data_IF_756207849384
#
_entry.id   IF_756207849384
#
_cell.length_a   1.000
_cell.length_b   1.000
_cell.length_c   1.000
_cell.angle_alpha   90.00
_cell.angle_beta   90.00
_cell.angle_gamma   90.00
#
_symmetry.space_group_name_H-M   'P 1'
#
loop_
_entity.id
_entity.type
_entity.pdbx_description
1 polymer ?
#
# COMPACT_ATOMS: atom_id res chain seq x y z
N UNK A 1 22.27 -3.46 14.52
CA UNK A 1 21.50 -2.62 14.03
C UNK A 1 20.78 -3.76 12.95
N UNK A 2 19.69 -3.72 12.31
CA UNK A 2 19.20 -4.99 11.79
C UNK A 2 19.20 -3.92 10.12
N UNK A 3 18.96 -5.11 8.84
CA UNK A 3 18.52 -4.11 7.73
C UNK A 3 17.88 -3.57 7.79
N UNK A 4 16.74 -4.10 8.39
CA UNK A 4 15.33 -3.05 8.41
C UNK A 4 15.33 -1.80 8.71
N UNK A 5 15.91 -1.60 9.92
CA UNK A 5 16.43 -0.63 10.87
C UNK A 5 17.28 0.78 9.70
N UNK A 6 18.11 -0.28 8.77
CA UNK A 6 19.05 1.17 8.10
C UNK A 6 18.02 1.43 7.16
N UNK A 7 17.60 0.33 6.17
CA UNK A 7 16.70 0.69 5.20
C UNK A 7 15.16 2.26 5.95
N UNK A 8 15.11 1.74 7.31
CA UNK A 8 13.68 2.60 8.09
C UNK A 8 14.62 3.88 7.90
N UNK A 9 15.86 4.14 8.61
CA UNK A 9 16.27 5.19 8.83
C UNK A 9 16.90 5.68 7.67
N UNK A 10 17.25 5.46 6.83
CA UNK A 10 17.46 6.16 5.35
C UNK A 10 16.27 7.03 5.15
N UNK A 11 15.12 5.85 4.35
CA UNK A 11 13.90 6.48 4.27
C UNK A 11 13.18 7.63 4.68
N UNK A 12 13.35 7.40 6.49
CA UNK A 12 12.85 8.29 7.14
C UNK A 12 13.80 10.28 7.16
N UNK A 13 15.07 9.83 7.16
CA UNK A 13 15.95 10.81 6.83
C UNK A 13 15.60 11.64 5.13
N UNK A 14 15.42 10.40 4.29
CA UNK A 14 15.08 11.01 3.03
C UNK A 14 13.53 12.12 2.91
N UNK A 15 13.01 11.47 3.62
CA UNK A 15 11.63 12.02 3.54
C UNK A 15 11.75 13.57 4.37
N UNK A 16 12.28 13.19 5.65
CA UNK A 16 12.25 14.61 6.91
C UNK A 16 13.10 15.78 6.24
N UNK A 17 14.35 15.36 5.22
CA UNK A 17 14.78 16.29 4.67
C UNK A 17 13.63 17.34 3.75
N UNK A 18 12.70 16.73 3.47
CA UNK A 18 11.77 17.49 2.68
C UNK A 18 10.48 18.15 3.50
N UNK A 19 10.76 18.12 4.87
CA UNK A 19 8.95 17.81 5.47
C UNK A 19 8.45 19.41 5.23
N UNK A 20 8.96 20.41 5.14
CA UNK A 20 8.18 21.41 4.72
C UNK A 20 7.41 21.64 3.20
N UNK A 21 7.65 21.06 2.16
CA UNK A 21 7.55 21.47 0.68
C UNK A 21 6.94 20.03 0.50
N UNK A 22 7.51 18.71 0.87
CA UNK A 22 7.11 17.67 1.07
C UNK A 22 8.15 16.91 -0.56
N UNK A 23 8.31 15.88 -0.86
CA UNK A 23 8.73 15.14 -1.51
C UNK A 23 8.21 14.17 -2.37
N UNK A 24 7.90 14.12 -3.81
CA UNK A 24 7.29 13.22 -4.47
C UNK A 24 7.98 11.91 -3.73
N UNK A 25 7.13 10.56 -4.11
CA UNK A 25 7.66 9.41 -3.74
C UNK A 25 8.65 9.14 -4.48
N UNK A 26 8.54 8.89 -5.89
CA UNK A 26 9.32 9.00 -6.63
C UNK A 26 10.67 9.33 -6.64
N UNK A 27 11.05 10.42 -5.98
CA UNK A 27 12.17 10.53 -5.95
C UNK A 27 12.80 10.56 -4.32
N UNK A 28 12.17 10.83 -3.60
CA UNK A 28 12.86 10.00 -2.19
C UNK A 28 12.79 8.52 -2.19
N UNK A 29 12.22 7.77 -3.35
CA UNK A 29 12.58 6.00 -3.46
C UNK A 29 13.99 6.28 -3.93
N UNK A 30 14.36 6.81 -4.99
CA UNK A 30 15.25 7.73 -5.66
C UNK A 30 16.36 7.93 -5.26
N UNK A 31 16.37 8.53 -4.36
CA UNK A 31 17.13 9.17 -3.45
C UNK A 31 17.64 8.30 -2.21
N UNK A 32 16.67 7.31 -1.42
CA UNK A 32 16.87 6.35 -0.22
C UNK A 32 17.50 5.17 -0.76
N UNK A 33 17.59 5.40 -2.18
CA UNK A 33 18.29 4.28 -3.07
C UNK A 33 19.39 4.27 -3.42
N UNK A 34 19.66 5.78 -4.17
CA UNK A 34 21.07 5.83 -4.16
C UNK A 34 22.25 5.90 -2.89
N UNK A 35 21.54 6.10 -1.23
CA UNK A 35 22.19 6.55 -0.23
C UNK A 35 22.57 4.88 0.09
N UNK A 36 21.39 3.53 -0.15
CA UNK A 36 21.65 3.05 0.68
C UNK A 36 22.37 1.93 -0.53
N UNK A 37 22.54 2.37 -1.92
CA UNK A 37 23.61 1.51 -2.54
C UNK A 37 24.95 1.93 -2.53
N UNK A 38 25.14 3.09 -1.70
CA UNK A 38 26.72 3.36 -1.08
C UNK A 38 27.04 2.04 0.06
N UNK A 39 26.16 1.50 0.75
CA UNK A 39 26.43 0.75 2.00
C UNK A 39 26.38 -0.31 1.35
N UNK A 40 25.23 -1.16 0.58
CA UNK A 40 26.00 -1.98 -0.35
C UNK A 40 27.46 -2.05 -0.96
N UNK A 41 27.64 -1.28 -1.63
CA UNK A 41 29.10 -1.01 -2.36
C UNK A 41 30.24 -1.21 -1.85
N UNK A 42 29.88 -0.58 -0.15
CA UNK A 42 30.59 -0.72 0.73
C UNK A 42 31.01 -2.32 1.53
N UNK A 43 29.76 -3.09 0.99
CA UNK A 43 29.83 -4.46 1.66
C UNK A 43 29.17 -4.62 3.11
N UNK A 44 28.36 -3.21 3.72
CA UNK A 44 27.76 -3.30 4.85
C UNK A 44 26.57 -3.40 4.78
N UNK A 45 26.06 -3.44 3.57
CA UNK A 45 24.49 -4.12 3.26
C UNK A 45 24.61 -5.07 2.74
N UNK A 46 23.66 -6.11 2.96
CA UNK A 46 23.41 -7.20 2.55
C UNK A 46 22.19 -7.15 1.55
N UNK A 47 22.30 -7.81 0.16
CA UNK A 47 21.04 -7.64 -0.25
C UNK A 47 20.74 -9.46 -0.42
N UNK A 48 19.31 -9.41 0.12
CA UNK A 48 18.45 -10.62 -0.10
C UNK A 48 17.81 -10.76 -1.13
N UNK A 49 18.63 -11.68 -2.74
CA UNK A 49 18.03 -12.10 -3.76
C UNK A 49 16.78 -12.60 -3.43
N UNK A 50 16.18 -13.52 -2.47
CA UNK A 50 15.00 -14.31 -2.71
C UNK A 50 14.37 -13.34 -2.12
N UNK A 51 14.53 -12.67 -1.60
CA UNK A 51 13.16 -11.97 -0.95
C UNK A 51 13.20 -10.57 -2.37
N UNK A 52 13.81 -9.82 -3.05
CA UNK A 52 13.55 -9.00 -4.14
C UNK A 52 12.87 -9.83 -5.04
N UNK A 53 13.32 -11.23 -5.72
CA UNK A 53 12.25 -11.81 -6.87
C UNK A 53 10.94 -11.96 -6.06
N UNK A 54 11.14 -12.41 -5.22
CA UNK A 54 9.47 -13.07 -4.27
C UNK A 54 8.90 -11.29 -4.35
N UNK A 55 9.39 -10.20 -4.21
CA UNK A 55 8.42 -9.01 -4.41
C UNK A 55 8.27 -8.69 -5.70
N UNK A 56 9.37 -9.11 -6.83
CA UNK A 56 8.94 -8.81 -8.10
C UNK A 56 7.99 -9.66 -8.92
N UNK A 57 7.55 -10.95 -8.22
CA UNK A 57 6.73 -11.68 -8.52
C UNK A 57 4.73 -11.30 -7.64
N UNK A 58 5.57 -10.76 -6.71
CA UNK A 58 3.93 -10.31 -5.96
C UNK A 58 3.38 -8.99 -6.94
N UNK A 59 4.29 -7.96 -7.44
CA UNK A 59 4.44 -6.93 -7.99
C UNK A 59 3.58 -7.35 -9.83
N UNK A 60 4.00 -8.22 -10.15
CA UNK A 60 3.75 -9.00 -11.60
C UNK A 60 2.15 -9.70 -11.20
N UNK A 61 1.85 -10.68 -9.70
CA UNK A 61 0.70 -10.96 -9.73
C UNK A 61 -0.53 -9.52 -9.36
N UNK A 62 -0.13 -8.30 -8.63
CA UNK A 62 -0.65 -7.34 -8.29
C UNK A 62 -1.31 -6.69 -9.61
N UNK A 63 -0.54 -7.01 -10.64
CA UNK A 63 -0.47 -5.99 -12.29
C UNK A 63 -1.56 -6.86 -12.94
N UNK A 64 -1.36 -8.32 -12.90
CA UNK A 64 -1.92 -9.37 -13.24
C UNK A 64 -3.47 -9.09 -12.91
N UNK A 65 -4.21 -8.99 -11.76
CA UNK A 65 -4.86 -9.03 -10.89
C UNK A 65 -5.74 -7.86 -11.14
N UNK A 66 -5.36 -6.54 -11.09
CA UNK A 66 -6.09 -5.23 -11.85
C UNK A 66 -6.49 -5.71 -13.39
N UNK A 67 -5.65 -5.99 -14.05
CA UNK A 67 -5.73 -6.21 -15.49
C UNK A 67 -7.07 -7.67 -15.93
N UNK A 68 -7.36 -8.05 -14.54
CA UNK A 68 -8.26 -9.75 -14.39
C UNK A 68 -9.23 -8.75 -14.37
N UNK A 69 -9.61 -8.10 -13.62
CA UNK A 69 -10.90 -7.17 -13.53
C UNK A 69 -11.15 -6.15 -14.51
N UNK A 70 -10.30 -5.92 -15.85
CA UNK A 70 -10.53 -5.23 -16.96
C UNK A 70 -11.16 -6.09 -17.87
N UNK A 71 -10.56 -7.50 -18.29
CA UNK A 71 -11.16 -8.80 -18.66
C UNK A 71 -12.28 -8.90 -18.35
N UNK A 72 -12.91 -9.30 -17.04
CA UNK A 72 -14.48 -9.35 -16.89
C UNK A 72 -15.30 -8.56 -17.15
N UNK A 73 -14.66 -7.06 -17.44
CA UNK A 73 -15.86 -6.07 -17.87
C UNK A 73 -15.99 -5.86 -19.23
N UNK A 74 -14.56 -6.51 -20.00
CA UNK A 74 -14.31 -6.62 -21.53
C UNK A 74 -15.38 -7.29 -21.65
N UNK A 75 -15.60 -8.31 -21.37
CA UNK A 75 -16.57 -9.78 -21.34
C UNK A 75 -17.92 -9.53 -21.39
N UNK A 76 -18.02 -9.25 -19.86
CA UNK A 76 -18.99 -9.00 -19.57
C UNK A 76 -19.92 -7.25 -20.71
N UNK A 77 -19.42 -6.48 -21.41
CA UNK A 77 -19.75 -5.28 -22.33
C UNK A 77 -19.89 -6.22 -23.32
N UNK A 78 -19.42 -7.42 -23.89
CA UNK A 78 -19.23 -7.81 -24.92
C UNK A 78 -18.53 -7.69 -25.92
N UNK A 79 -17.74 -6.53 -25.67
CA UNK A 79 -16.62 -6.02 -26.51
C UNK A 79 -15.28 -6.64 -26.75
N UNK A 80 -15.33 -6.86 -28.36
CA UNK A 80 -14.47 -7.41 -29.17
C UNK A 80 -14.12 -8.97 -29.11
N UNK A 81 -13.49 -9.28 -30.00
CA UNK A 81 -12.86 -10.70 -29.86
C UNK A 81 -11.91 -11.04 -29.11
N UNK A 82 -11.85 -11.94 -28.41
CA UNK A 82 -11.09 -12.63 -26.81
C UNK A 82 -10.14 -13.62 -27.86
N UNK A 83 -9.13 -13.45 -27.24
CA UNK A 83 -7.76 -13.96 -27.64
C UNK A 83 -7.47 -14.75 -26.43
N UNK A 84 -6.30 -16.01 -26.20
CA UNK A 84 -5.95 -16.57 -25.35
C UNK A 84 -5.04 -15.79 -24.81
N UNK A 85 -4.25 -15.02 -25.01
CA UNK A 85 -3.45 -14.36 -24.55
C UNK A 85 -4.21 -13.35 -23.24
N UNK A 86 -5.23 -12.90 -23.44
CA UNK A 86 -6.28 -12.33 -22.76
C UNK A 86 -6.29 -13.33 -21.03
N UNK A 87 -6.77 -14.59 -21.23
CA UNK A 87 -6.47 -15.78 -20.37
C UNK A 87 -5.28 -16.53 -19.46
N UNK A 88 -4.38 -15.91 -20.02
CA UNK A 88 -2.85 -15.88 -19.65
C UNK A 88 -2.66 -15.36 -18.22
N UNK A 89 -3.64 -14.89 -17.40
CA UNK A 89 -3.08 -14.11 -16.48
C UNK A 89 -3.92 -14.20 -15.04
N UNK A 90 -2.91 -14.12 -13.86
CA UNK A 90 -3.31 -14.29 -12.66
C UNK A 90 -4.32 -13.98 -11.89
N UNK A 91 -5.54 -14.22 -12.05
CA UNK A 91 -6.23 -13.86 -11.15
C UNK A 91 -6.71 -14.33 -9.59
N UNK A 92 -7.07 -13.16 -8.51
CA UNK A 92 -7.13 -13.41 -6.89
C UNK A 92 -8.39 -13.88 -6.88
N UNK A 93 -8.36 -15.29 -6.45
CA UNK A 93 -9.76 -15.70 -5.70
C UNK A 93 -10.52 -15.24 -4.12
N UNK A 94 -9.03 -15.06 -3.83
CA UNK A 94 -9.12 -14.53 -2.29
C UNK A 94 -9.01 -15.60 -1.49
N UNK A 95 -8.35 -14.97 -0.38
CA UNK A 95 -7.96 -15.80 1.34
C UNK A 95 -6.62 -16.63 0.64
N UNK A 96 -5.91 -16.33 -0.30
CA UNK A 96 -4.74 -16.33 -0.36
C UNK A 96 -4.57 -17.33 -1.53
N UNK A 97 -5.71 -17.87 -2.11
CA UNK A 97 -5.82 -18.52 -3.34
C UNK A 97 -5.77 -17.59 -4.77
N UNK A 98 -5.41 -18.24 -5.74
CA UNK A 98 -4.79 -17.90 -7.22
C UNK A 98 -5.00 -18.94 -8.43
N UNK A 99 -5.81 -18.67 -9.21
CA UNK A 99 -6.41 -19.56 -10.69
C UNK A 99 -5.67 -18.63 -12.02
N UNK A 100 -5.03 -18.72 -12.85
CA UNK A 100 -5.17 -18.22 -14.25
C UNK A 100 -6.70 -18.24 -14.58
N UNK A 101 -7.11 -17.21 -15.49
CA UNK A 101 -8.15 -16.72 -15.92
C UNK A 101 -8.91 -18.08 -16.63
N UNK A 102 -8.26 -18.65 -17.78
CA UNK A 102 -8.51 -19.82 -17.94
C UNK A 102 -9.27 -20.81 -17.18
N UNK A 103 -8.86 -21.17 -16.17
CA UNK A 103 -9.35 -21.94 -15.13
C UNK A 103 -10.62 -21.97 -13.98
N UNK A 104 -10.69 -20.53 -14.24
CA UNK A 104 -11.73 -19.53 -13.27
C UNK A 104 -13.54 -20.75 -13.78
N UNK A 105 -13.96 -20.71 -12.57
CA UNK A 105 -15.48 -21.30 -12.60
C UNK A 105 -16.17 -20.90 -12.29
N UNK A 106 -17.41 -21.21 -12.66
CA UNK A 106 -18.58 -20.58 -11.52
C UNK A 106 -18.65 -20.18 -10.39
N UNK A 107 -18.02 -21.24 -8.85
CA UNK A 107 -17.98 -20.90 -7.72
C UNK A 107 -17.05 -19.73 -7.92
N UNK A 108 -15.51 -19.59 -8.33
CA UNK A 108 -14.56 -18.77 -8.52
C UNK A 108 -15.42 -17.23 -8.74
N UNK A 109 -16.00 -16.78 -9.54
CA UNK A 109 -16.69 -16.01 -9.30
C UNK A 109 -17.84 -15.42 -8.30
N UNK A 110 -18.02 -16.41 -7.71
CA UNK A 110 -19.07 -16.07 -6.66
C UNK A 110 -18.21 -15.75 -5.54
N UNK A 111 -17.04 -16.69 -5.39
CA UNK A 111 -16.03 -16.08 -4.61
C UNK A 111 -15.26 -14.92 -4.61
N UNK A 112 -14.92 -14.82 -5.88
CA UNK A 112 -14.16 -12.77 -5.90
C UNK A 112 -15.49 -12.34 -5.62
N UNK A 113 -16.50 -12.24 -6.01
CA UNK A 113 -17.68 -11.18 -6.24
C UNK A 113 -17.42 -11.22 -4.65
N UNK A 114 -17.66 -12.65 -3.54
CA UNK A 114 -18.16 -12.65 -1.69
C UNK A 114 -16.72 -11.12 -1.48
N UNK A 115 -15.63 -11.67 -2.06
CA UNK A 115 -14.20 -11.21 -1.26
C UNK A 115 -14.37 -9.67 -1.59
N UNK A 116 -14.10 -9.38 -2.94
CA UNK A 116 -14.74 -7.89 -3.11
C UNK A 116 -15.57 -7.32 -2.97
N UNK A 117 -16.98 -7.27 -2.07
CA UNK A 117 -18.03 -6.99 -1.37
C UNK A 117 -17.39 -6.73 -0.11
N UNK A 118 -16.54 -7.98 0.41
CA UNK A 118 -15.88 -7.66 1.94
C UNK A 118 -14.89 -6.88 1.84
N UNK A 119 -14.15 -6.60 0.69
CA UNK A 119 -13.10 -5.13 0.68
C UNK A 119 -13.69 -3.80 0.73
N UNK A 120 -14.47 -4.05 -0.08
CA UNK A 120 -15.57 -2.82 -0.45
C UNK A 120 -15.84 -1.96 1.15
N UNK A 121 -16.22 -2.97 1.97
CA UNK A 121 -16.99 -2.58 2.74
C UNK A 121 -15.56 -2.18 4.07
N UNK A 122 -14.74 -3.10 4.16
CA UNK A 122 -13.79 -2.53 5.51
C UNK A 122 -12.87 -1.87 4.43
N UNK A 123 -12.70 -0.89 3.51
CA UNK A 123 -12.21 0.25 2.87
C UNK A 123 -13.22 1.20 3.48
N UNK A 124 -14.36 1.32 3.39
CA UNK A 124 -15.69 2.59 3.81
C UNK A 124 -15.29 2.50 5.39
N UNK A 125 -15.18 1.52 5.86
CA UNK A 125 -15.28 1.22 7.30
C UNK A 125 -13.80 1.78 8.07
N UNK A 126 -12.56 2.09 7.09
CA UNK A 126 -11.45 1.98 7.35
C UNK A 126 -11.56 3.52 7.28
N UNK A 127 -12.03 4.36 6.00
CA UNK A 127 -12.45 5.60 5.61
C UNK A 127 -12.66 6.42 6.65
N UNK A 128 -14.22 5.74 7.15
CA UNK A 128 -15.36 6.37 7.97
C UNK A 128 -14.37 7.07 9.73
N UNK A 129 -13.40 5.53 9.93
CA UNK A 129 -12.45 5.65 10.92
C UNK A 129 -11.50 6.89 10.22
N UNK A 130 -10.91 6.87 9.89
CA UNK A 130 -9.80 8.25 9.47
C UNK A 130 -10.32 9.41 9.21
N UNK A 131 -11.67 9.56 8.83
CA UNK A 131 -12.13 10.73 8.86
C UNK A 131 -12.63 11.43 10.11
N UNK A 132 -12.92 10.31 10.89
CA UNK A 132 -13.20 10.42 12.33
C UNK A 132 -12.19 11.20 13.29
N UNK A 133 -11.04 10.51 13.08
CA UNK A 133 -9.86 10.63 13.20
C UNK A 133 -9.37 12.19 13.55
N UNK A 134 -9.42 12.36 11.81
CA UNK A 134 -8.84 13.77 11.27
C UNK A 134 -9.51 14.88 11.64
N UNK A 135 -10.81 14.59 11.84
CA UNK A 135 -12.13 15.60 12.36
C UNK A 135 -11.58 15.96 14.04
N UNK A 136 -11.13 15.26 14.57
CA UNK A 136 -10.70 15.29 16.28
C UNK A 136 -9.42 16.02 16.58
N UNK A 137 -8.72 15.59 15.83
CA UNK A 137 -6.84 16.23 16.02
C UNK A 137 -7.00 17.36 14.69
N UNK A 138 -7.71 17.38 13.97
CA UNK A 138 -7.62 18.42 13.03
C UNK A 138 -7.45 19.82 13.47
N UNK A 139 -8.38 20.31 14.75
CA UNK A 139 -7.86 21.73 15.37
C UNK A 139 -6.70 21.94 16.13
N UNK A 140 -6.40 20.82 16.87
CA UNK A 140 -5.30 20.36 17.50
C UNK A 140 -4.20 20.87 16.58
N UNK A 141 -3.91 20.41 15.68
CA UNK A 141 -2.64 20.55 14.60
C UNK A 141 -2.89 22.35 14.33
N UNK A 142 -4.67 22.85 13.63
CA UNK A 142 -4.42 23.97 13.36
C UNK A 142 -3.91 24.93 14.23
N UNK A 143 -3.74 24.92 15.59
CA UNK A 143 -3.54 25.85 16.52
C UNK A 143 -2.12 25.75 16.61
N UNK A 144 -1.21 24.33 16.40
CA UNK A 144 -0.11 24.53 16.89
C UNK A 144 0.71 24.40 15.47
N UNK A 145 -0.12 24.06 14.42
CA UNK A 145 0.52 23.98 12.84
C UNK A 145 1.17 22.68 12.58
N UNK A 146 1.61 21.84 13.53
CA UNK A 146 2.39 20.53 13.17
C UNK A 146 1.37 19.84 13.87
N UNK A 147 1.79 18.36 13.97
CA UNK A 147 1.51 16.86 14.75
C UNK A 147 2.80 17.03 15.71
N UNK A 148 3.68 17.55 15.34
CA UNK A 148 5.15 17.25 16.34
C UNK A 148 5.13 18.28 17.28
N UNK A 149 4.53 19.89 16.94
CA UNK A 149 4.82 20.45 17.73
C UNK A 149 3.16 20.66 18.89
N UNK A 150 2.17 20.19 17.91
CA UNK A 150 0.92 19.82 19.48
C UNK A 150 1.71 18.90 19.94
N UNK A 151 2.53 17.51 20.10
CA UNK A 151 3.11 16.55 20.64
C UNK A 151 4.16 17.40 21.49
N UNK A 152 4.70 18.48 21.12
CA UNK A 152 5.51 18.73 22.19
C UNK A 152 5.00 19.89 23.30
N UNK A 153 4.14 20.48 22.66
CA UNK A 153 3.11 21.27 23.58
C UNK A 153 2.07 20.31 24.80
N UNK A 154 2.51 19.34 24.55
CA UNK A 154 1.48 18.11 25.60
C UNK A 154 -0.24 17.82 24.94
N UNK A 155 -0.38 18.71 23.97
CA UNK A 155 -1.92 18.99 23.24
C UNK A 155 -2.76 18.15 23.07
N UNK A 156 -2.12 16.77 22.99
CA UNK A 156 -3.17 15.55 22.76
C UNK A 156 -3.30 14.90 24.35
N UNK A 157 -2.76 15.14 24.91
CA UNK A 157 -3.26 14.40 26.30
C UNK A 157 -4.55 15.14 27.11
N UNK A 158 -5.06 16.06 26.29
CA UNK A 158 -6.49 16.54 26.80
C UNK A 158 -7.41 15.88 26.06
N UNK A 159 -7.36 14.95 24.66
CA UNK A 159 -8.21 14.36 24.30
C UNK A 159 -8.22 13.28 24.60
N UNK A 160 -7.68 12.45 25.50
CA UNK A 160 -7.52 11.49 26.41
C UNK A 160 -8.57 11.36 27.68
N UNK A 161 -8.16 12.60 27.94
CA UNK A 161 -9.69 12.62 29.52
C UNK A 161 -10.93 13.19 28.82
N UNK A 162 -11.18 13.62 27.60
CA UNK A 162 -13.03 13.79 27.10
C UNK A 162 -13.62 12.93 26.82
N UNK A 163 -12.62 12.06 26.08
CA UNK A 163 -13.47 10.41 25.83
C UNK A 163 -12.95 9.39 27.07
N UNK A 164 -12.57 9.93 28.47
CA UNK A 164 -12.94 9.10 29.43
C UNK A 164 -14.04 9.16 30.38
N UNK A 165 -14.80 10.27 29.87
CA UNK A 165 -15.89 11.41 31.17
C UNK A 165 -17.29 11.01 30.41
#
# INVERSE_FOLDING_TARGET
MTTSDIFSRVWFETVDAAATIGMSKLDAEAQAIETLMVEVRAGRLEVDLEKALLSEIRKADATHGRHADALLSKIAAGNAPLVMEDFEMVVTLGAGHRKTWYYVDPEDLDVMNEIRYKNYRDSRDSFQRFNSDIIAVRPIVAEHLTMGLAFEAGAFDLVAEAVAS
#
